data_IF_434033409012
#
_entry.id   IF_434033409012
#
_cell.length_a   1.000
_cell.length_b   1.000
_cell.length_c   1.000
_cell.angle_alpha   90.00
_cell.angle_beta   90.00
_cell.angle_gamma   90.00
#
_symmetry.space_group_name_H-M   'P 1'
#
loop_
_entity.id
_entity.type
_entity.pdbx_description
1 polymer ?
#
# COMPACT_ATOMS: atom_id res chain seq x y z
N UNK A 1 -43.47 11.29 -6.84
CA UNK A 1 -43.73 11.04 -4.78
C UNK A 1 -42.67 11.03 -4.27
N UNK A 2 -42.17 11.41 -3.21
CA UNK A 2 -40.90 11.81 -2.64
C UNK A 2 -41.28 10.73 -1.42
N UNK A 3 -40.55 9.68 -0.78
CA UNK A 3 -40.30 10.11 0.72
C UNK A 3 -38.51 9.45 0.88
N UNK A 4 -38.18 10.03 1.56
CA UNK A 4 -36.56 11.08 1.79
C UNK A 4 -36.21 9.89 3.50
N UNK A 5 -35.05 9.54 3.56
CA UNK A 5 -34.30 9.24 4.73
C UNK A 5 -35.04 9.14 6.02
N UNK A 6 -34.63 8.23 7.32
CA UNK A 6 -33.76 8.18 8.27
C UNK A 6 -33.08 6.79 8.43
N UNK A 7 -31.99 6.92 8.97
CA UNK A 7 -31.15 8.07 10.29
C UNK A 7 -30.83 6.31 11.06
N UNK A 8 -29.29 6.28 10.96
CA UNK A 8 -29.09 5.42 11.99
C UNK A 8 -28.74 6.09 13.53
N UNK A 9 -29.54 6.53 14.04
CA UNK A 9 -29.25 6.85 15.22
C UNK A 9 -29.18 5.90 16.67
N UNK A 10 -27.89 5.80 17.05
CA UNK A 10 -27.48 4.97 18.35
C UNK A 10 -28.38 5.80 19.85
N UNK A 11 -29.29 5.32 20.34
CA UNK A 11 -30.28 5.96 21.47
C UNK A 11 -28.75 5.87 22.44
N UNK A 12 -27.73 7.55 23.08
CA UNK A 12 -27.52 6.99 24.29
C UNK A 12 -28.37 7.51 25.65
N UNK A 13 -29.24 6.60 25.97
CA UNK A 13 -30.47 6.63 26.89
C UNK A 13 -29.47 5.89 28.17
N UNK A 14 -29.80 6.87 29.48
CA UNK A 14 -28.85 6.82 30.67
C UNK A 14 -29.03 5.82 31.67
N UNK A 15 -28.39 5.06 32.47
CA UNK A 15 -28.27 4.39 33.46
C UNK A 15 -29.47 4.32 34.20
N UNK A 16 -30.22 3.19 34.44
CA UNK A 16 -31.15 2.75 36.14
C UNK A 16 -30.00 1.56 36.22
N UNK A 17 -29.61 1.95 37.47
CA UNK A 17 -29.15 0.84 37.97
C UNK A 17 -30.25 -0.56 38.28
N UNK A 18 -29.42 -1.92 38.13
CA UNK A 18 -29.91 -3.01 39.19
C UNK A 18 -30.58 -4.16 38.30
N UNK A 19 -30.22 -5.11 38.36
CA UNK A 19 -31.01 -6.66 37.41
C UNK A 19 -31.54 -6.57 36.03
N UNK A 20 -29.99 -6.52 35.61
CA UNK A 20 -30.04 -7.57 34.02
C UNK A 20 -28.98 -8.43 33.63
N UNK A 21 -27.69 -8.40 34.25
CA UNK A 21 -26.63 -9.28 34.16
C UNK A 21 -27.49 -10.72 33.80
N UNK A 22 -28.15 -11.29 34.31
CA UNK A 22 -28.41 -12.72 33.97
C UNK A 22 -28.75 -12.73 32.35
N UNK A 23 -29.25 -11.83 32.05
CA UNK A 23 -30.34 -11.55 30.46
C UNK A 23 -29.36 -11.63 29.61
N UNK A 24 -28.48 -10.73 30.20
CA UNK A 24 -27.12 -10.30 28.78
C UNK A 24 -27.00 -11.06 28.19
N UNK A 25 -26.39 -11.91 29.20
CA UNK A 25 -25.48 -13.62 28.71
C UNK A 25 -26.05 -14.30 28.23
N UNK A 26 -27.26 -14.46 28.36
CA UNK A 26 -28.21 -15.58 27.95
C UNK A 26 -28.54 -15.42 26.18
N UNK A 27 -29.10 -13.76 25.88
CA UNK A 27 -28.89 -13.47 24.17
C UNK A 27 -27.54 -13.27 24.04
N UNK A 28 -26.71 -13.09 24.18
CA UNK A 28 -25.30 -13.44 24.22
C UNK A 28 -24.83 -14.64 23.45
N UNK A 29 -24.83 -15.66 24.42
CA UNK A 29 -24.78 -16.56 23.99
C UNK A 29 -25.58 -17.29 22.86
N UNK A 30 -27.09 -17.29 22.99
CA UNK A 30 -27.97 -17.24 21.80
C UNK A 30 -27.63 -16.91 20.47
N UNK A 31 -26.85 -15.52 20.45
CA UNK A 31 -26.36 -14.88 19.63
C UNK A 31 -24.75 -16.08 18.91
N UNK A 32 -24.23 -16.20 19.87
CA UNK A 32 -23.43 -17.49 19.34
C UNK A 32 -23.53 -19.20 18.99
N UNK A 33 -24.94 -19.34 19.17
CA UNK A 33 -25.58 -20.37 18.89
C UNK A 33 -26.47 -20.25 17.50
N UNK A 34 -26.44 -19.09 16.77
CA UNK A 34 -27.28 -18.61 15.08
C UNK A 34 -25.57 -18.95 14.40
N UNK A 35 -25.33 -19.66 13.82
CA UNK A 35 -24.68 -19.96 12.56
C UNK A 35 -24.83 -18.70 11.49
N UNK A 36 -23.72 -18.34 11.72
CA UNK A 36 -23.83 -17.14 10.45
C UNK A 36 -24.45 -17.94 9.14
N UNK A 37 -25.09 -17.30 8.93
CA UNK A 37 -26.21 -17.44 7.51
C UNK A 37 -24.98 -17.08 6.55
N UNK A 38 -24.81 -17.96 5.75
CA UNK A 38 -23.51 -18.10 4.05
C UNK A 38 -24.60 -17.95 3.12
N UNK A 39 -24.57 -16.32 2.98
CA UNK A 39 -25.44 -16.49 1.37
C UNK A 39 -24.67 -17.37 0.17
N UNK A 40 -25.31 -17.78 -0.80
CA UNK A 40 -24.70 -18.41 -1.28
C UNK A 40 -24.23 -17.88 -2.53
N UNK A 41 -22.81 -17.53 -3.24
CA UNK A 41 -22.77 -17.14 -4.07
C UNK A 41 -22.41 -17.89 -5.60
N UNK A 42 -22.78 -16.84 -6.88
CA UNK A 42 -22.90 -17.37 -7.81
C UNK A 42 -21.07 -17.47 -8.69
N UNK A 43 -20.75 -18.72 -9.19
CA UNK A 43 -19.22 -18.33 -9.75
C UNK A 43 -19.75 -17.47 -11.12
N UNK A 44 -19.02 -16.70 -11.80
CA UNK A 44 -18.98 -16.19 -13.29
C UNK A 44 -17.96 -16.45 -14.02
N UNK A 45 -17.87 -16.21 -14.92
CA UNK A 45 -16.03 -16.06 -16.23
C UNK A 45 -15.79 -14.70 -16.22
N UNK A 46 -14.64 -14.69 -16.08
CA UNK A 46 -13.42 -13.74 -16.15
C UNK A 46 -13.92 -13.42 -18.13
N UNK A 47 -14.02 -12.48 -18.54
CA UNK A 47 -14.44 -12.15 -20.04
C UNK A 47 -13.32 -12.29 -20.65
N UNK A 48 -12.36 -11.32 -21.86
CA UNK A 48 -11.77 -12.10 -22.40
C UNK A 48 -10.36 -11.95 -21.77
N UNK A 49 -9.97 -12.89 -21.30
CA UNK A 49 -8.77 -13.03 -20.45
C UNK A 49 -7.49 -12.52 -21.24
N UNK A 50 -7.34 -11.89 -22.36
CA UNK A 50 -6.58 -12.07 -23.14
C UNK A 50 -6.01 -10.54 -23.15
N UNK A 51 -7.04 -10.07 -22.86
CA UNK A 51 -6.97 -8.19 -22.48
C UNK A 51 -7.28 -7.52 -21.05
N UNK A 52 -7.60 -8.74 -20.10
CA UNK A 52 -7.50 -8.63 -18.75
C UNK A 52 -6.01 -8.38 -18.32
N UNK A 53 -5.81 -7.83 -16.92
CA UNK A 53 -4.38 -8.19 -15.63
C UNK A 53 -5.82 -7.89 -14.80
N UNK A 54 -5.88 -9.26 -14.13
CA UNK A 54 -6.71 -9.81 -12.94
C UNK A 54 -6.85 -9.42 -11.56
N UNK A 55 -7.40 -8.87 -11.13
CA UNK A 55 -7.14 -8.29 -9.55
C UNK A 55 -6.46 -9.52 -8.93
N UNK A 56 -5.76 -8.95 -8.05
CA UNK A 56 -4.20 -9.79 -7.45
C UNK A 56 -3.00 -9.96 -7.83
N UNK A 57 -2.94 -9.79 -9.00
CA UNK A 57 -1.74 -9.64 -9.86
C UNK A 57 -0.63 -8.22 -9.16
N UNK A 58 0.29 -8.95 -8.86
CA UNK A 58 1.50 -8.42 -7.96
C UNK A 58 2.67 -7.48 -9.38
N UNK A 59 2.61 -6.41 -9.65
CA UNK A 59 3.04 -5.82 -10.39
C UNK A 59 4.77 -5.40 -10.17
N UNK A 60 5.82 -5.69 -9.93
CA UNK A 60 7.04 -4.97 -9.73
C UNK A 60 7.08 -3.29 -10.34
N UNK A 61 8.02 -2.80 -9.61
CA UNK A 61 8.26 -0.84 -10.08
C UNK A 61 9.34 -0.60 -9.48
N UNK A 62 10.27 -0.55 -9.96
CA UNK A 62 11.82 0.42 -9.51
C UNK A 62 11.34 2.09 -9.08
N UNK A 63 11.11 2.45 -8.30
CA UNK A 63 11.05 4.06 -7.80
C UNK A 63 12.20 4.69 -8.65
N UNK A 64 11.46 5.90 -9.03
CA UNK A 64 12.01 6.93 -10.09
C UNK A 64 12.07 7.97 -8.65
N UNK A 65 11.85 8.18 -7.76
CA UNK A 65 11.36 9.26 -7.02
C UNK A 65 11.32 8.89 -5.82
N UNK A 66 12.60 9.47 -4.74
CA UNK A 66 12.67 8.84 -3.56
C UNK A 66 10.78 9.51 -2.77
N UNK A 67 11.11 9.10 -1.47
CA UNK A 67 9.18 9.12 -0.70
C UNK A 67 10.35 9.47 0.88
N UNK A 68 9.72 10.48 1.07
CA UNK A 68 9.72 10.58 2.74
C UNK A 68 8.46 10.96 3.34
N UNK A 69 7.69 10.02 4.41
CA UNK A 69 6.89 10.67 5.12
C UNK A 69 6.71 11.69 5.67
N UNK A 70 7.53 12.68 5.91
CA UNK A 70 7.72 14.04 6.53
C UNK A 70 6.66 14.86 5.88
N UNK A 71 6.60 14.87 4.44
CA UNK A 71 5.79 15.21 3.63
C UNK A 71 4.97 14.48 2.66
N UNK A 72 3.04 14.44 2.67
CA UNK A 72 2.78 14.27 1.23
C UNK A 72 3.31 14.69 0.10
N UNK A 73 3.05 13.76 -0.66
CA UNK A 73 3.59 14.24 -1.99
C UNK A 73 3.27 13.20 -2.61
N UNK A 74 3.91 12.96 -4.27
CA UNK A 74 3.38 12.51 -5.29
C UNK A 74 5.12 11.48 -5.16
N UNK A 75 4.72 10.19 -6.12
CA UNK A 75 5.62 9.40 -6.42
C UNK A 75 5.74 8.54 -7.53
N UNK A 76 6.58 8.11 -8.37
CA UNK A 76 7.08 8.01 -10.18
C UNK A 76 7.56 6.74 -9.57
N UNK A 77 7.18 5.39 -10.08
CA UNK A 77 7.95 4.22 -10.72
C UNK A 77 8.44 3.87 -11.93
N UNK A 78 8.82 2.89 -12.56
CA UNK A 78 8.89 2.34 -13.95
C UNK A 78 8.96 0.58 -13.53
N UNK A 79 7.87 0.49 -14.42
CA UNK A 79 8.00 -1.47 -14.16
C UNK A 79 8.55 -1.80 -14.86
N UNK A 80 9.46 -3.12 -14.67
CA UNK A 80 11.05 -3.46 -14.66
C UNK A 80 11.36 -4.53 -15.25
N UNK A 81 9.41 -5.29 -15.78
CA UNK A 81 9.28 -6.31 -16.55
C UNK A 81 7.83 -6.56 -16.94
N UNK A 82 7.67 -6.98 -18.16
CA UNK A 82 6.43 -7.31 -18.96
C UNK A 82 5.67 -7.40 -17.94
N UNK A 83 4.03 -6.83 -18.13
CA UNK A 83 3.32 -7.67 -17.07
C UNK A 83 1.97 -8.31 -17.83
N UNK A 84 1.58 -9.44 -17.99
CA UNK A 84 0.52 -10.33 -18.79
C UNK A 84 -0.64 -10.12 -18.76
N UNK A 85 -1.54 -11.04 -19.57
CA UNK A 85 -2.74 -10.76 -19.40
C UNK A 85 -3.36 -12.09 -18.21
N UNK A 86 -4.09 -12.45 -17.92
CA UNK A 86 -4.58 -13.41 -16.69
C UNK A 86 -4.58 -14.37 -17.20
N UNK A 87 -4.07 -14.62 -18.53
CA UNK A 87 -3.92 -16.49 -18.93
C UNK A 87 -2.73 -16.17 -19.39
N UNK A 88 -1.34 -15.18 -19.55
CA UNK A 88 -0.23 -15.08 -19.51
C UNK A 88 0.38 -15.38 -20.88
N UNK A 89 -0.77 -14.75 -22.11
CA UNK A 89 -0.55 -15.37 -23.51
C UNK A 89 0.10 -13.79 -23.90
N UNK A 90 -0.62 -12.44 -23.53
CA UNK A 90 -0.48 -11.29 -24.31
C UNK A 90 0.23 -10.19 -23.28
N UNK A 91 1.34 -9.33 -23.76
CA UNK A 91 1.71 -8.18 -22.72
C UNK A 91 0.67 -7.29 -22.99
N UNK A 92 0.26 -6.76 -21.37
CA UNK A 92 -0.54 -5.30 -22.02
C UNK A 92 -0.07 -4.09 -21.25
N UNK A 93 1.08 -4.55 -20.52
CA UNK A 93 2.39 -3.28 -19.89
C UNK A 93 3.41 -3.65 -20.57
N UNK A 94 3.64 -3.10 -21.34
CA UNK A 94 5.91 -3.31 -21.73
C UNK A 94 6.54 -2.97 -20.48
N UNK A 95 7.58 -3.35 -20.10
CA UNK A 95 8.46 -2.85 -19.21
C UNK A 95 9.00 -0.99 -19.73
N UNK A 96 9.30 -0.91 -18.57
CA UNK A 96 9.25 0.71 -19.00
C UNK A 96 8.03 1.70 -19.01
N UNK A 97 6.84 0.87 -18.72
CA UNK A 97 5.52 1.50 -18.20
C UNK A 97 5.75 2.51 -17.03
N UNK A 98 5.67 3.81 -16.67
CA UNK A 98 5.83 4.74 -15.80
C UNK A 98 4.37 4.85 -14.95
N UNK A 99 4.15 4.61 -13.61
CA UNK A 99 3.18 4.49 -12.78
C UNK A 99 3.62 5.82 -11.91
N UNK A 100 2.19 6.84 -11.89
CA UNK A 100 2.45 7.70 -10.63
C UNK A 100 1.25 6.92 -9.72
N UNK A 101 1.51 7.75 -8.53
CA UNK A 101 1.03 7.57 -7.59
C UNK A 101 1.53 8.46 -6.50
N UNK A 102 0.46 8.97 -5.04
CA UNK A 102 0.55 9.74 -4.39
C UNK A 102 0.78 8.46 -2.82
N UNK A 103 1.57 9.34 -2.07
CA UNK A 103 2.04 8.87 -0.53
C UNK A 103 1.48 9.79 0.47
N UNK A 104 0.36 9.58 1.47
CA UNK A 104 0.24 10.39 2.62
C UNK A 104 1.49 10.60 3.54
N UNK A 105 1.98 11.59 4.20
CA UNK A 105 2.61 12.02 5.13
C UNK A 105 2.23 11.46 6.57
N UNK A 106 3.32 11.36 7.43
CA UNK A 106 2.88 10.98 8.52
C UNK A 106 2.69 9.45 8.76
N UNK A 107 4.08 8.74 9.75
CA UNK A 107 3.74 7.94 10.19
C UNK A 107 3.14 7.71 11.53
N UNK A 108 2.50 6.62 11.95
CA UNK A 108 2.08 6.64 12.96
C UNK A 108 2.91 5.79 14.20
N UNK A 109 2.94 5.97 15.21
CA UNK A 109 3.72 5.33 16.79
C UNK A 109 3.51 3.81 16.44
N UNK A 110 4.89 3.20 15.97
CA UNK A 110 4.83 1.85 15.97
C UNK A 110 4.68 1.18 14.48
N UNK A 111 4.39 2.27 13.40
CA UNK A 111 4.35 1.54 12.20
C UNK A 111 5.32 2.00 11.45
N UNK A 112 5.70 1.00 10.61
CA UNK A 112 7.39 0.72 9.96
C UNK A 112 6.87 0.47 8.60
N UNK A 113 5.78 1.49 8.09
CA UNK A 113 5.46 1.23 6.69
C UNK A 113 4.61 2.07 5.91
N UNK A 114 4.93 2.91 4.87
CA UNK A 114 4.37 3.77 4.23
C UNK A 114 3.13 3.71 3.41
N UNK A 115 1.81 3.95 3.45
CA UNK A 115 0.91 3.66 2.46
C UNK A 115 1.31 4.76 1.22
N UNK A 116 1.19 3.64 0.13
CA UNK A 116 0.99 4.29 -1.27
C UNK A 116 -0.04 4.12 -2.10
N UNK A 117 -0.73 5.20 -2.88
CA UNK A 117 -1.84 4.83 -3.94
C UNK A 117 -1.26 4.83 -5.06
N UNK A 118 -0.99 3.56 -6.26
CA UNK A 118 -1.09 4.22 -7.44
C UNK A 118 -1.79 4.15 -8.21
N UNK A 119 -2.18 5.53 -8.68
CA UNK A 119 -2.89 6.31 -9.45
C UNK A 119 -3.39 5.65 -10.79
N UNK A 120 -2.48 6.10 -11.58
CA UNK A 120 -2.34 5.88 -12.81
C UNK A 120 -1.08 5.03 -14.00
N UNK A 121 -0.86 4.22 -14.44
CA UNK A 121 0.69 3.82 -15.61
C UNK A 121 0.51 4.33 -16.85
N UNK A 122 1.03 4.62 -17.71
CA UNK A 122 1.33 4.59 -18.82
C UNK A 122 2.65 4.52 -19.91
N UNK A 123 2.02 3.36 -20.45
CA UNK A 123 3.18 2.71 -21.55
C UNK A 123 3.73 3.27 -21.96
N UNK A 124 5.22 2.48 -22.68
CA UNK A 124 6.04 3.34 -23.36
C UNK A 124 5.09 4.00 -24.93
N UNK A 125 4.07 3.05 -25.28
CA UNK A 125 3.27 3.26 -26.45
C UNK A 125 2.10 4.46 -25.87
N UNK A 126 1.93 5.19 -25.07
CA UNK A 126 0.91 6.16 -24.94
C UNK A 126 -0.01 5.72 -24.18
N UNK A 127 -0.44 4.09 -24.40
CA UNK A 127 -1.79 3.99 -23.47
C UNK A 127 -1.42 4.21 -21.76
N UNK A 128 -2.76 4.75 -21.10
CA UNK A 128 -3.00 5.33 -20.07
C UNK A 128 -3.94 3.98 -19.18
N UNK A 129 -3.80 3.83 -18.08
CA UNK A 129 -4.64 2.73 -17.19
C UNK A 129 -4.35 3.46 -15.90
N UNK A 130 -6.18 3.32 -15.23
CA UNK A 130 -6.03 3.79 -13.95
C UNK A 130 -5.83 2.62 -13.28
N UNK A 131 -5.37 2.68 -12.35
CA UNK A 131 -4.91 1.79 -11.31
C UNK A 131 -5.78 1.73 -9.70
N UNK A 132 -5.35 2.95 -9.19
CA UNK A 132 -6.40 2.89 -7.93
C UNK A 132 -5.74 1.76 -7.45
N UNK A 133 -4.81 1.58 -7.17
CA UNK A 133 -4.13 0.52 -6.73
C UNK A 133 -3.19 0.46 -5.28
N UNK A 134 -3.54 -0.28 -4.39
CA UNK A 134 -2.15 0.44 -3.22
C UNK A 134 -0.91 -0.81 -3.25
N UNK A 135 -0.04 0.79 -3.25
CA UNK A 135 1.55 -0.53 -3.04
C UNK A 135 1.82 -1.47 -2.04
N UNK A 136 2.92 -2.41 -2.59
CA UNK A 136 3.03 -3.14 -1.39
C UNK A 136 4.47 -3.04 -1.34
N UNK A 137 5.08 -3.84 -0.43
CA UNK A 137 6.48 -4.46 -0.46
C UNK A 137 7.15 -5.32 -1.46
N UNK A 138 8.45 -5.63 -1.68
CA UNK A 138 8.90 -6.88 -2.74
C UNK A 138 8.00 -7.97 -2.24
N UNK A 139 7.73 -8.30 -0.80
CA UNK A 139 7.15 -9.61 -0.48
C UNK A 139 5.58 -9.72 -1.39
N UNK A 140 4.66 -8.40 -1.27
CA UNK A 140 3.01 -8.27 -1.79
C UNK A 140 2.69 -7.95 -0.06
N UNK A 141 3.19 -7.43 1.35
CA UNK A 141 2.55 -6.97 2.48
C UNK A 141 2.49 -5.45 2.08
N UNK A 142 1.36 -5.21 2.80
CA UNK A 142 0.74 -4.38 2.64
C UNK A 142 1.50 -2.62 2.75
N UNK A 143 1.67 -2.05 2.02
CA UNK A 143 2.43 -0.44 2.17
C UNK A 143 4.39 -0.79 1.83
N UNK A 144 4.57 0.15 1.64
CA UNK A 144 6.06 -0.03 1.30
C UNK A 144 7.54 -0.19 2.79
N UNK A 145 8.10 -0.90 2.67
CA UNK A 145 9.03 -1.25 3.30
C UNK A 145 10.26 0.56 3.68
N UNK A 146 11.00 0.55 4.60
CA UNK A 146 11.89 1.79 4.26
C UNK A 146 12.52 1.96 5.72
N UNK A 147 13.67 2.93 5.48
CA UNK A 147 14.36 3.20 6.53
C UNK A 147 13.58 4.23 7.81
N UNK A 148 13.49 3.84 9.03
CA UNK A 148 12.33 4.95 9.87
C UNK A 148 13.43 5.35 10.28
N UNK A 149 13.44 7.10 10.46
CA UNK A 149 13.71 7.30 11.77
C UNK A 149 13.07 8.15 12.83
N UNK A 150 13.42 7.52 14.18
CA UNK A 150 12.80 7.86 15.12
C UNK A 150 12.87 9.06 16.10
N UNK A 151 13.80 9.90 15.31
CA UNK A 151 14.41 11.21 15.65
C UNK A 151 14.37 11.58 17.11
N UNK A 152 15.45 10.25 17.60
CA UNK A 152 15.23 9.86 18.88
C UNK A 152 16.08 10.95 19.59
N UNK A 153 16.78 11.55 18.92
CA UNK A 153 17.77 12.31 19.71
C UNK A 153 17.26 14.01 20.37
N UNK A 154 16.77 14.36 18.82
CA UNK A 154 14.93 15.15 18.76
C UNK A 154 14.52 15.38 19.77
N UNK A 155 14.19 14.49 20.48
CA UNK A 155 12.94 13.47 21.01
C UNK A 155 13.51 13.90 22.29
N UNK A 156 14.57 12.88 23.01
CA UNK A 156 14.99 12.81 24.25
C UNK A 156 16.23 13.32 24.32
N UNK A 157 17.01 14.06 23.73
CA UNK A 157 18.28 14.80 23.72
C UNK A 157 18.12 15.77 24.58
N UNK A 158 17.30 16.45 24.75
CA UNK A 158 16.82 18.05 25.92
C UNK A 158 16.52 17.69 27.30
N UNK A 159 15.85 16.51 27.06
CA UNK A 159 15.25 15.74 28.30
C UNK A 159 16.66 15.05 29.35
N UNK A 160 17.57 14.48 28.39
CA UNK A 160 18.31 13.50 29.22
C UNK A 160 19.29 14.54 29.94
N UNK A 161 19.56 15.76 28.52
CA UNK A 161 20.57 16.97 28.97
C UNK A 161 20.10 17.40 30.28
N UNK A 162 18.81 17.66 30.52
CA UNK A 162 18.18 18.26 31.44
C UNK A 162 18.35 17.88 32.89
N UNK A 163 18.42 16.23 32.80
CA UNK A 163 18.47 15.30 33.77
C UNK A 163 19.54 14.88 34.28
N UNK A 164 21.15 15.21 33.26
CA UNK A 164 22.52 14.94 33.88
C UNK A 164 22.56 17.07 34.67
N UNK A 165 22.01 17.63 34.07
CA UNK A 165 22.35 18.98 35.34
C UNK A 165 21.61 19.06 36.65
N UNK A 166 20.19 18.59 36.05
CA UNK A 166 19.54 17.79 37.66
C UNK A 166 20.21 16.84 38.86
N UNK A 167 20.68 16.06 37.92
CA UNK A 167 21.54 14.96 38.83
C UNK A 167 23.10 15.33 39.61
N UNK A 168 23.86 16.27 38.60
CA UNK A 168 24.77 17.10 39.26
C UNK A 168 24.71 18.27 39.86
N UNK A 169 23.59 19.11 40.00
CA UNK A 169 23.27 20.46 41.09
C UNK A 169 23.08 19.45 42.45
N UNK A 170 22.24 18.61 42.30
CA UNK A 170 21.72 17.59 43.29
C UNK A 170 22.81 16.50 44.04
N UNK A 171 24.19 16.25 42.80
CA UNK A 171 24.72 15.94 43.66
C UNK A 171 25.69 17.08 44.72
N UNK A 172 26.35 18.10 43.78
CA UNK A 172 26.73 19.48 44.41
C UNK A 172 26.08 19.41 45.76
N UNK A 173 25.00 19.62 45.70
CA UNK A 173 24.25 20.13 46.68
C UNK A 173 24.44 19.09 47.93
N UNK A 174 24.41 18.30 48.04
CA UNK A 174 24.67 17.18 48.86
C UNK A 174 25.89 16.74 49.39
N UNK A 175 26.59 17.76 48.54
CA UNK A 175 28.47 17.40 49.04
C UNK A 175 28.60 18.97 50.12
N UNK A 176 27.65 19.82 49.59
CA UNK A 176 27.41 20.94 50.04
C UNK A 176 26.46 21.24 51.61
N UNK A 177 26.55 20.18 52.55
CA UNK A 177 25.99 20.13 53.43
C UNK A 177 26.19 20.93 54.68
N UNK A 178 26.28 22.31 54.33
CA UNK A 178 26.32 23.60 55.44
C UNK A 178 25.10 24.66 54.59
N UNK A 179 24.87 24.77 53.62
CA UNK A 179 24.29 25.43 53.10
C UNK A 179 22.65 24.85 53.38
N UNK A 180 21.65 25.66 53.76
CA UNK A 180 20.18 25.06 53.42
C UNK A 180 20.12 25.42 52.26
N UNK A 181 19.87 24.65 51.17
CA UNK A 181 19.31 24.09 50.05
C UNK A 181 18.36 23.46 49.96
N UNK A 182 17.45 23.48 50.06
CA UNK A 182 15.90 22.36 49.73
C UNK A 182 16.33 21.35 48.60
N UNK A 183 17.11 20.21 49.04
CA UNK A 183 16.82 19.30 48.09
C UNK A 183 15.65 18.80 48.08
N UNK A 184 14.64 18.70 48.13
CA UNK A 184 13.21 18.58 48.19
C UNK A 184 12.83 18.79 47.27
N UNK A 185 12.69 19.76 46.56
CA UNK A 185 12.28 20.88 44.99
C UNK A 185 12.62 20.79 44.01
N UNK A 186 14.05 20.23 44.62
CA UNK A 186 15.24 19.99 42.98
C UNK A 186 14.42 18.66 42.68
N UNK A 187 14.47 17.74 43.68
CA UNK A 187 13.95 16.40 43.15
C UNK A 187 12.50 16.41 42.30
N UNK A 188 12.10 17.26 43.33
CA UNK A 188 10.65 17.21 42.39
C UNK A 188 10.22 18.15 41.17
N UNK A 189 11.11 18.84 40.92
CA UNK A 189 11.38 19.53 39.48
C UNK A 189 12.43 18.95 38.15
N UNK A 190 12.98 18.13 38.93
CA UNK A 190 13.55 17.12 37.85
C UNK A 190 12.74 16.18 37.68
N UNK A 191 11.53 15.46 38.43
CA UNK A 191 10.53 14.77 37.75
C UNK A 191 9.35 15.46 37.01
N UNK A 192 8.95 16.48 36.99
CA UNK A 192 8.25 17.51 36.71
C UNK A 192 8.46 17.53 35.11
N UNK A 193 10.26 18.10 35.11
CA UNK A 193 11.06 18.39 34.31
C UNK A 193 10.80 16.80 33.01
N UNK A 194 11.28 16.25 33.44
CA UNK A 194 11.24 14.74 33.21
C UNK A 194 9.77 13.99 32.55
N UNK A 195 8.82 14.42 32.82
CA UNK A 195 7.36 14.04 32.36
C UNK A 195 6.74 15.31 31.76
N UNK A 196 7.40 16.50 31.52
CA UNK A 196 7.17 17.51 30.81
C UNK A 196 8.20 17.11 29.37
N UNK A 197 9.29 16.58 29.26
CA UNK A 197 10.04 16.72 28.02
C UNK A 197 9.40 15.58 27.51
N UNK A 198 8.99 14.24 27.92
CA UNK A 198 8.22 13.02 27.80
C UNK A 198 7.06 13.72 26.97
N UNK A 199 6.31 14.66 27.57
CA UNK A 199 5.12 14.98 27.09
C UNK A 199 5.54 15.28 25.42
N UNK A 200 6.37 16.74 25.84
CA UNK A 200 6.59 17.46 24.12
C UNK A 200 7.34 16.50 23.00
N UNK A 201 8.05 15.48 23.59
CA UNK A 201 9.01 14.34 22.90
C UNK A 201 8.03 13.38 21.77
N UNK A 202 6.72 13.22 22.89
CA UNK A 202 5.35 12.50 22.18
C UNK A 202 5.16 13.58 20.80
N UNK A 203 5.24 14.33 20.20
CA UNK A 203 5.01 15.44 19.49
C UNK A 203 5.38 15.27 17.85
N UNK A 204 6.58 14.59 17.90
CA UNK A 204 7.74 14.67 17.24
C UNK A 204 7.37 13.12 16.23
N UNK A 205 6.39 13.20 15.12
CA UNK A 205 6.41 12.01 14.54
C UNK A 205 7.76 11.04 14.00
N UNK A 206 7.35 9.54 14.14
CA UNK A 206 8.14 8.92 12.96
C UNK A 206 8.47 9.17 11.70
N UNK A 207 9.45 9.54 10.76
CA UNK A 207 9.59 9.30 9.20
C UNK A 207 10.08 7.96 8.93
N UNK A 208 9.47 7.86 7.41
CA UNK A 208 10.30 7.03 6.65
C UNK A 208 10.54 7.14 5.71
N UNK A 209 11.64 7.27 5.09
CA UNK A 209 12.66 7.32 3.75
C UNK A 209 12.70 6.23 3.32
N UNK A 210 11.95 5.87 1.87
CA UNK A 210 12.65 5.33 0.70
C UNK A 210 13.55 5.45 -0.15
N UNK A 211 14.57 5.03 -0.98
CA UNK A 211 14.79 5.74 -1.92
C UNK A 211 14.71 5.53 -3.19
N UNK A 212 15.17 6.52 -4.05
CA UNK A 212 15.01 6.16 -5.31
C UNK A 212 15.62 4.97 -5.85
N UNK A 213 15.19 4.10 -7.10
CA UNK A 213 16.13 2.69 -7.47
C UNK A 213 15.35 1.67 -6.47
N UNK A 214 14.91 1.73 -5.55
CA UNK A 214 14.34 0.47 -4.38
C UNK A 214 13.21 0.44 -5.12
N UNK A 215 13.39 -1.05 -4.76
CA UNK A 215 11.57 -2.38 -5.51
C UNK A 215 10.70 -2.19 -4.51
N UNK A 216 9.77 -2.15 -5.26
CA UNK A 216 8.49 -1.86 -4.95
C UNK A 216 7.11 -2.86 -5.60
N UNK A 217 5.74 -3.21 -5.13
CA UNK A 217 5.21 -3.82 -5.96
C UNK A 217 3.76 -3.17 -5.88
N UNK A 218 2.89 -3.32 -7.25
CA UNK A 218 1.61 -2.53 -7.03
C UNK A 218 0.67 -3.66 -7.00
N UNK A 219 -0.65 -3.87 -5.97
CA UNK A 219 -1.48 -5.26 -5.85
C UNK A 219 -2.60 -4.59 -6.30
N UNK A 220 -2.56 -5.06 -7.82
CA UNK A 220 -4.01 -4.84 -8.58
C UNK A 220 -4.90 -5.02 -7.92
N UNK A 221 -5.65 -3.78 -7.68
CA UNK A 221 -7.21 -4.27 -6.87
C UNK A 221 -7.93 -4.07 -7.66
N UNK A 222 -8.16 -4.17 -8.76
CA UNK A 222 -9.58 -4.20 -9.38
C UNK A 222 -9.12 -4.78 -11.35
N UNK A 223 -9.51 -5.14 -11.68
CA UNK A 223 -9.57 -6.25 -12.86
C UNK A 223 -9.13 -4.57 -14.15
N UNK A 224 -7.98 -4.87 -14.56
CA UNK A 224 -7.88 -3.73 -15.71
C UNK A 224 -7.82 -4.67 -16.96
N UNK A 225 -9.09 -3.67 -18.03
CA UNK A 225 -9.46 -4.22 -19.43
C UNK A 225 -8.92 -3.41 -20.60
N UNK A 226 -8.03 -4.06 -21.07
CA UNK A 226 -7.28 -3.12 -22.35
C UNK A 226 -8.21 -3.61 -23.61
N UNK A 227 -9.47 -4.18 -23.92
CA UNK A 227 -9.98 -4.91 -25.05
C UNK A 227 -10.01 -3.67 -26.02
N UNK A 228 -10.09 -2.23 -25.35
CA UNK A 228 -10.35 -1.13 -26.08
C UNK A 228 -9.84 -0.32 -26.96
N UNK A 229 -8.34 -0.99 -26.71
CA UNK A 229 -7.02 -0.21 -26.99
C UNK A 229 -6.02 -1.57 -27.37
N UNK A 230 -6.17 -2.82 -27.06
CA UNK A 230 -5.68 -3.76 -27.97
C UNK A 230 -6.13 -4.53 -29.26
N UNK A 231 -5.76 -5.29 -29.96
CA UNK A 231 -6.34 -6.35 -30.76
C UNK A 231 -5.30 -6.93 -31.17
N UNK A 232 -5.84 -8.32 -31.25
CA UNK A 232 -4.77 -9.56 -31.16
C UNK A 232 -5.34 -9.59 -33.35
N UNK A 233 -4.30 -9.58 -33.80
CA UNK A 233 -3.62 -9.94 -35.49
C UNK A 233 -3.52 -11.63 -35.10
N UNK A 234 -3.49 -12.36 -36.38
CA UNK A 234 -3.40 -13.72 -36.44
C UNK A 234 -2.17 -13.15 -37.51
N UNK A 235 -0.62 -13.12 -37.26
CA UNK A 235 0.15 -13.32 -38.08
C UNK A 235 0.48 -14.69 -38.75
N UNK A 236 0.12 -14.78 -40.06
CA UNK A 236 -0.02 -16.17 -40.67
C UNK A 236 0.68 -17.33 -39.59
N UNK A 237 0.51 -18.54 -39.72
CA UNK A 237 1.53 -19.73 -39.40
C UNK A 237 2.60 -19.68 -41.07
N UNK A 238 3.80 -19.02 -40.51
CA UNK A 238 5.37 -19.42 -41.48
C UNK A 238 4.76 -21.23 -41.33
N UNK A 239 4.21 -21.75 -42.19
CA UNK A 239 4.01 -23.50 -42.61
C UNK A 239 3.83 -23.06 -44.06
N UNK A 240 5.08 -22.10 -44.59
CA UNK A 240 5.45 -22.44 -46.14
C UNK A 240 6.53 -24.33 -45.93
N UNK A 241 5.90 -24.69 -45.90
CA UNK A 241 6.23 -26.63 -46.03
C UNK A 241 6.92 -26.41 -47.67
N UNK A 242 8.61 -26.10 -47.91
CA UNK A 242 9.28 -26.01 -48.88
C UNK A 242 9.36 -27.64 -48.82
N UNK A 243 8.53 -27.98 -49.79
CA UNK A 243 8.14 -29.61 -49.91
C UNK A 243 9.82 -29.74 -51.53
N UNK A 244 10.99 -29.65 -51.04
CA UNK A 244 11.94 -29.61 -51.79
C UNK A 244 12.22 -31.15 -52.38
N UNK A 245 11.26 -31.86 -52.55
CA UNK A 245 11.27 -32.97 -53.07
C UNK A 245 9.72 -33.28 -54.27
N UNK A 246 9.22 -32.12 -54.89
CA UNK A 246 8.44 -32.13 -56.22
C UNK A 246 8.88 -31.54 -57.65
N UNK A 247 10.39 -31.70 -57.71
CA UNK A 247 10.67 -31.12 -58.70
C UNK A 247 10.13 -32.66 -60.15
N UNK A 248 8.64 -32.77 -59.68
CA UNK A 248 8.07 -33.28 -60.83
C UNK A 248 7.06 -32.91 -61.67
N UNK A 249 7.64 -32.67 -62.95
CA UNK A 249 7.20 -32.29 -64.73
C UNK A 249 5.98 -32.22 -64.45
N UNK A 250 4.99 -31.62 -64.63
CA UNK A 250 3.63 -31.42 -64.87
C UNK A 250 3.12 -30.64 -65.80
N UNK A 251 3.73 -29.79 -66.79
CA UNK A 251 3.29 -28.42 -67.08
C UNK A 251 1.31 -29.10 -67.88
N UNK A 252 0.45 -28.61 -67.66
CA UNK A 252 -0.66 -28.44 -68.53
C UNK A 252 -0.13 -28.00 -70.18
N UNK A 253 -1.03 -28.84 -70.95
CA UNK A 253 -0.34 -28.20 -72.38
C UNK A 253 -1.42 -27.27 -72.25
N UNK A 254 -1.40 -25.77 -72.74
CA UNK A 254 -2.12 -25.24 -73.07
C UNK A 254 -2.17 -25.79 -74.67
N UNK A 255 -3.52 -26.05 -75.31
CA UNK A 255 -3.74 -25.73 -76.48
C UNK A 255 -5.06 -24.65 -77.02
N UNK A 256 -4.64 -24.07 -77.86
CA UNK A 256 -5.56 -22.89 -78.43
C UNK A 256 -5.54 -21.75 -77.91
N UNK A 257 -5.55 -20.64 -78.70
CA UNK A 257 -5.41 -19.92 -80.55
C UNK A 257 -5.19 -18.76 -79.64
N UNK A 258 -4.45 -17.91 -80.70
CA UNK A 258 -5.12 -16.90 -81.25
C UNK A 258 -6.11 -16.25 -81.57
N UNK A 259 -6.64 -14.72 -81.68
CA UNK A 259 -7.18 -14.19 -82.16
C UNK A 259 -7.20 -12.74 -81.49
#
# INVERSE_FOLDING_TARGET
AATSAEGNCLPLGGNMMGQNAVNTDEQRFDGLLRPTRLEGSRAGTLGNRNYIVAMGTSIPCVLETAMASDQPGFASCVINRDVLSDNGRVVLMEKGTQVVGEYRGGLQRGQKRLFVLWNRAKTPKGVIVTLASPATDALGRAGVDGHVDTHWWERFGSALLLSVVGDATSYASSRLQDSDVDAQDTASAGQQAAAIAVEQSINIPPTLNKHQGELVSIFVARDLDFSRVYSLRITEPRNRIFDRAVLGDFSPRTTLVTK
#
